data_IF_744477104509
#
_entry.id   IF_744477104509
#
_cell.length_a   1.000
_cell.length_b   1.000
_cell.length_c   1.000
_cell.angle_alpha   90.00
_cell.angle_beta   90.00
_cell.angle_gamma   90.00
#
_symmetry.space_group_name_H-M   'P 1'
#
loop_
_entity.id
_entity.type
_entity.pdbx_description
1 polymer ?
#
# COMPACT_ATOMS: atom_id res chain seq x y z
N UNK A 1 -18.12 -6.60 -22.08
CA UNK A 1 -17.75 -7.05 -21.07
C UNK A 1 -18.15 -6.98 -19.81
N UNK A 2 -19.53 -7.65 -19.14
CA UNK A 2 -20.28 -7.29 -18.13
C UNK A 2 -19.18 -6.60 -16.65
N UNK A 3 -18.56 -5.50 -15.87
CA UNK A 3 -18.16 -5.72 -14.71
C UNK A 3 -19.03 -6.83 -13.73
N UNK A 4 -18.42 -7.25 -12.89
CA UNK A 4 -18.90 -8.01 -12.37
C UNK A 4 -19.75 -7.36 -11.12
N UNK A 5 -21.07 -7.85 -11.07
CA UNK A 5 -21.96 -7.23 -9.78
C UNK A 5 -21.17 -6.97 -8.82
N UNK A 6 -21.01 -5.55 -7.63
CA UNK A 6 -20.68 -5.33 -7.05
C UNK A 6 -21.37 -6.55 -5.51
N UNK A 7 -20.75 -7.46 -4.98
CA UNK A 7 -21.19 -8.25 -4.54
C UNK A 7 -21.66 -7.43 -2.41
N UNK A 8 -22.76 -7.69 -2.71
CA UNK A 8 -22.95 -7.02 -0.59
C UNK A 8 -22.11 -7.46 0.48
N UNK A 9 -21.41 -8.89 -0.11
CA UNK A 9 -20.04 -9.38 0.76
C UNK A 9 -18.93 -9.30 0.87
N UNK A 10 -18.66 -8.10 -0.03
CA UNK A 10 -17.40 -6.93 -0.74
C UNK A 10 -17.54 -5.54 0.30
N UNK A 11 -18.75 -5.12 0.98
CA UNK A 11 -18.41 -4.40 1.68
C UNK A 11 -18.13 -4.83 2.84
N UNK A 12 -17.12 -3.40 3.62
CA UNK A 12 -16.83 -3.08 4.95
C UNK A 12 -17.90 -2.60 5.90
N UNK A 13 -17.84 -2.75 7.09
CA UNK A 13 -18.22 -2.13 7.72
C UNK A 13 -16.87 -1.16 8.62
N UNK A 14 -17.70 0.05 9.20
CA UNK A 14 -16.61 1.18 9.66
C UNK A 14 -15.28 0.50 10.99
N UNK A 15 -16.39 -1.01 11.29
CA UNK A 15 -15.45 -1.75 12.29
C UNK A 15 -14.33 -3.00 11.50
N UNK A 16 -15.08 -3.57 10.64
CA UNK A 16 -14.02 -4.15 9.75
C UNK A 16 -12.72 -2.78 9.48
N UNK A 17 -12.95 -1.77 9.03
CA UNK A 17 -12.01 -0.64 8.33
C UNK A 17 -10.60 -0.36 9.15
N UNK A 18 -11.83 -0.19 10.56
CA UNK A 18 -11.09 0.62 11.66
C UNK A 18 -9.88 -1.09 12.13
N UNK A 19 -10.48 -2.12 12.42
CA UNK A 19 -9.48 -3.40 12.37
C UNK A 19 -8.83 -3.68 11.32
N UNK A 20 -8.88 -3.38 10.07
CA UNK A 20 -7.96 -4.02 9.02
C UNK A 20 -6.76 -2.89 9.06
N UNK A 21 -6.78 -0.95 10.01
CA UNK A 21 -6.27 0.05 9.59
C UNK A 21 -5.60 -0.43 11.12
N UNK A 22 -5.17 -1.13 11.67
CA UNK A 22 -4.85 -1.32 12.94
C UNK A 22 -5.54 -0.32 13.79
N UNK A 23 -6.60 0.88 13.55
CA UNK A 23 -6.97 2.28 14.44
C UNK A 23 -8.08 1.92 14.96
N UNK A 24 -8.28 3.09 16.19
CA UNK A 24 -9.32 2.73 16.99
C UNK A 24 -10.57 3.21 15.98
N UNK A 25 -11.52 3.06 15.83
CA UNK A 25 -13.29 2.95 15.59
C UNK A 25 -13.26 4.78 15.54
N UNK A 26 -12.78 5.39 16.77
CA UNK A 26 -12.54 7.07 16.52
C UNK A 26 -11.74 7.63 15.46
N UNK A 27 -10.23 6.71 15.52
CA UNK A 27 -9.67 7.26 14.45
C UNK A 27 -10.04 7.12 13.19
N UNK A 28 -10.86 5.52 12.62
CA UNK A 28 -10.96 5.65 11.31
C UNK A 28 -12.28 7.01 11.28
N UNK A 29 -13.09 6.55 11.89
CA UNK A 29 -14.24 8.04 12.01
C UNK A 29 -13.41 9.85 11.74
N UNK A 30 -12.68 9.99 12.41
CA UNK A 30 -11.95 11.38 12.14
C UNK A 30 -11.47 11.19 10.48
N UNK A 31 -10.81 9.93 10.15
CA UNK A 31 -10.38 9.60 8.81
C UNK A 31 -11.37 10.36 7.84
N UNK A 32 -12.40 9.40 7.82
CA UNK A 32 -13.68 9.43 7.32
C UNK A 32 -14.13 11.03 7.14
N UNK A 33 -14.42 11.60 8.29
CA UNK A 33 -14.72 12.99 8.50
C UNK A 33 -14.29 13.78 7.48
N UNK A 34 -12.93 13.77 7.60
CA UNK A 34 -11.70 14.73 6.91
C UNK A 34 -11.47 14.36 5.60
N UNK A 35 -12.77 13.60 4.76
CA UNK A 35 -12.54 13.27 3.37
C UNK A 35 -11.04 12.65 2.80
N UNK A 36 -10.91 11.89 3.68
CA UNK A 36 -9.28 10.88 3.35
C UNK A 36 -9.48 9.67 2.75
N UNK A 37 -10.88 8.73 2.83
CA UNK A 37 -11.45 8.58 2.16
C UNK A 37 -11.59 8.41 0.44
N UNK A 38 -11.62 7.11 -0.02
CA UNK A 38 -11.55 7.20 -1.55
C UNK A 38 -13.35 7.65 -2.08
N UNK A 39 -12.93 8.54 -3.46
CA UNK A 39 -14.36 9.18 -3.48
C UNK A 39 -15.24 7.82 -3.96
N UNK A 40 -16.70 7.98 -3.52
CA UNK A 40 -17.34 7.43 -3.73
C UNK A 40 -17.85 5.88 -3.53
N UNK A 41 -16.48 5.70 -2.85
CA UNK A 41 -15.91 3.84 -2.07
C UNK A 41 -16.52 3.63 -0.49
N UNK A 42 -17.55 4.16 0.02
CA UNK A 42 -17.36 4.80 1.72
C UNK A 42 -16.96 3.20 2.29
N UNK A 43 -17.18 2.21 1.62
CA UNK A 43 -17.03 0.49 2.66
C UNK A 43 -16.26 -0.24 1.27
N UNK A 44 -15.65 -0.06 0.56
CA UNK A 44 -15.11 -1.31 -0.34
C UNK A 44 -14.09 -1.68 -0.10
N UNK A 45 -13.07 -2.70 -0.86
CA UNK A 45 -11.85 -2.60 -0.94
C UNK A 45 -10.73 -1.55 -0.70
N UNK A 46 -11.08 -0.53 -1.86
CA UNK A 46 -10.20 0.89 -1.72
C UNK A 46 -10.37 1.28 -0.64
N UNK A 47 -11.43 1.66 0.50
CA UNK A 47 -11.26 2.24 1.99
C UNK A 47 -10.33 1.39 2.68
N UNK A 48 -10.77 -0.20 2.46
CA UNK A 48 -9.64 -0.63 3.20
C UNK A 48 -7.80 -0.64 3.33
N UNK A 49 -7.97 -0.88 2.02
CA UNK A 49 -6.62 -0.48 1.35
C UNK A 49 -5.69 0.73 2.07
N UNK A 50 -6.84 1.51 1.80
CA UNK A 50 -6.23 3.43 1.82
C UNK A 50 -6.39 3.09 3.43
N UNK A 51 -6.98 2.36 4.29
CA UNK A 51 -6.97 2.77 5.78
C UNK A 51 -6.02 1.92 6.21
N UNK A 52 -5.50 0.73 5.74
CA UNK A 52 -4.67 0.06 5.98
C UNK A 52 -3.16 0.69 6.26
N UNK A 53 -3.04 1.42 5.20
CA UNK A 53 -1.59 2.26 4.59
C UNK A 53 -1.64 3.46 5.59
N UNK A 54 -2.88 4.45 6.04
CA UNK A 54 -2.96 5.59 6.53
C UNK A 54 -2.61 4.89 8.79
N UNK A 55 -2.98 3.11 8.93
CA UNK A 55 -2.88 2.88 9.72
C UNK A 55 -1.39 2.31 10.04
N UNK A 56 -0.52 1.66 8.94
CA UNK A 56 0.76 1.85 8.91
C UNK A 56 1.48 3.29 9.23
N UNK A 57 1.20 4.61 8.87
CA UNK A 57 1.95 5.56 8.89
C UNK A 57 1.60 5.72 10.64
N UNK A 58 0.33 5.76 10.91
CA UNK A 58 0.43 5.86 12.34
C UNK A 58 0.50 4.94 13.61
N UNK A 59 0.70 3.88 13.11
CA UNK A 59 2.01 2.84 13.86
C UNK A 59 2.76 3.03 13.81
N UNK A 60 3.93 3.52 12.58
CA UNK A 60 4.81 4.54 12.67
C UNK A 60 5.27 5.84 13.37
N UNK A 61 4.40 6.19 13.89
CA UNK A 61 4.39 7.23 15.19
C UNK A 61 3.45 8.65 14.67
N UNK A 62 2.90 8.33 13.59
CA UNK A 62 2.38 9.52 12.53
C UNK A 62 1.29 9.85 13.40
N UNK A 63 0.66 11.18 13.38
CA UNK A 63 -0.78 11.82 14.00
C UNK A 63 -1.85 11.04 12.99
N UNK A 64 -2.66 10.68 13.20
CA UNK A 64 -3.45 10.12 11.78
C UNK A 64 -4.41 11.02 11.19
N UNK A 65 -4.59 12.43 11.04
CA UNK A 65 -4.11 13.30 9.96
C UNK A 65 -3.15 13.89 9.37
N UNK A 66 -2.15 14.13 9.73
CA UNK A 66 -1.33 14.18 8.96
C UNK A 66 -0.92 12.46 8.30
N UNK A 67 -0.85 11.62 8.83
CA UNK A 67 -0.96 10.36 7.92
C UNK A 67 -1.84 10.53 6.62
N UNK A 68 -3.20 10.39 6.82
CA UNK A 68 -4.03 10.89 5.81
C UNK A 68 -3.38 11.62 4.74
N UNK A 69 -2.94 12.74 5.02
CA UNK A 69 -2.81 13.65 4.34
C UNK A 69 -1.57 13.42 3.92
N UNK A 70 -0.88 12.65 4.32
CA UNK A 70 0.69 12.50 3.50
C UNK A 70 0.46 11.31 2.85
N UNK A 71 -0.45 10.07 2.97
CA UNK A 71 -0.69 9.20 2.40
C UNK A 71 -1.22 9.50 1.01
N UNK A 72 -2.73 10.64 1.12
CA UNK A 72 -3.16 10.90 -0.07
C UNK A 72 -2.53 11.55 -0.87
N UNK A 73 -1.23 12.47 -0.39
CA UNK A 73 -0.57 13.00 -0.90
C UNK A 73 0.69 12.39 -1.80
N UNK A 74 0.84 11.42 -1.07
CA UNK A 74 2.26 10.17 -1.66
C UNK A 74 1.17 9.10 -2.71
N UNK A 75 -0.19 9.15 -2.93
CA UNK A 75 -1.15 8.71 -4.18
C UNK A 75 -1.38 9.47 -5.22
N UNK A 76 -1.37 10.85 -4.82
CA UNK A 76 -1.07 11.79 -6.20
C UNK A 76 0.42 11.60 -7.09
N UNK A 77 1.10 11.27 -6.34
CA UNK A 77 2.47 11.21 -7.42
C UNK A 77 2.66 10.23 -8.85
N UNK A 78 2.80 10.32 -9.61
CA UNK A 78 2.55 9.75 -11.01
C UNK A 78 3.23 8.44 -11.13
N UNK A 79 4.11 7.76 -10.08
CA UNK A 79 4.28 6.47 -10.39
C UNK A 79 3.23 5.90 -9.55
N UNK A 80 2.20 6.21 -8.82
CA UNK A 80 1.42 5.45 -8.36
C UNK A 80 -0.23 6.20 -9.39
N UNK A 81 -0.08 7.19 -9.48
CA UNK A 81 -1.26 8.09 -10.31
C UNK A 81 -2.69 7.22 -10.22
N UNK A 82 -3.16 6.81 -8.81
CA UNK A 82 -4.56 6.22 -8.83
C UNK A 82 -5.48 6.99 -8.63
N UNK A 83 -5.83 7.48 -9.81
CA UNK A 83 -7.28 8.24 -9.63
C UNK A 83 -8.05 7.81 -9.07
N UNK A 84 -8.32 6.10 -9.48
CA UNK A 84 -9.34 5.17 -8.63
C UNK A 84 -8.84 4.72 -7.49
N UNK A 85 -7.96 5.04 -6.62
CA UNK A 85 -7.02 4.37 -5.12
C UNK A 85 -6.70 2.55 -4.89
N UNK A 86 -6.30 2.29 -5.73
CA UNK A 86 -6.33 1.08 -6.00
C UNK A 86 -4.78 0.65 -5.33
N UNK A 87 -4.12 0.60 -4.37
CA UNK A 87 -2.83 0.48 -3.47
C UNK A 87 -2.29 -1.24 -3.73
N UNK A 88 -1.15 -1.25 -4.67
CA UNK A 88 -1.26 -2.59 -4.82
C UNK A 88 -0.32 -3.48 -3.28
N UNK A 89 -1.49 -4.27 -3.46
CA UNK A 89 -1.15 -5.18 -1.81
C UNK A 89 -0.01 -6.03 -2.52
N UNK A 90 1.07 -6.10 -3.68
CA UNK A 90 1.42 -7.17 -3.51
C UNK A 90 1.27 -8.32 -4.14
N UNK A 91 -0.15 -8.80 -3.79
CA UNK A 91 -0.94 -9.97 -4.31
C UNK A 91 -0.58 -10.77 -5.91
N UNK A 92 -1.08 -9.20 -6.60
CA UNK A 92 -0.75 -9.77 -8.25
C UNK A 92 0.36 -11.23 -8.80
N UNK A 93 1.67 -10.32 -7.85
CA UNK A 93 2.69 -11.10 -8.03
C UNK A 93 3.24 -12.61 -7.21
N UNK A 94 2.27 -12.96 -6.33
CA UNK A 94 2.16 -14.11 -6.00
C UNK A 94 1.01 -15.17 -7.11
N UNK A 95 0.15 -14.30 -7.19
CA UNK A 95 -0.67 -15.17 -8.43
C UNK A 95 0.35 -15.81 -9.20
N UNK A 96 1.33 -14.81 -10.09
CA UNK A 96 2.23 -15.20 -10.82
C UNK A 96 2.55 -16.30 -10.63
N UNK A 97 3.21 -16.82 -9.27
CA UNK A 97 3.84 -17.66 -8.70
C UNK A 97 3.29 -19.36 -8.04
N UNK A 98 1.88 -18.88 -8.46
CA UNK A 98 0.62 -20.15 -7.85
C UNK A 98 0.59 -20.90 -9.24
N UNK A 99 0.68 -22.20 -9.02
CA UNK A 99 0.31 -23.19 -9.83
C UNK A 99 -0.72 -23.08 -10.51
N UNK A 100 -1.42 -23.29 -11.89
CA UNK A 100 -2.12 -22.72 -12.83
C UNK A 100 -4.19 -23.52 -12.07
N UNK A 101 -4.17 -24.68 -11.98
CA UNK A 101 -4.86 -24.86 -11.05
C UNK A 101 -5.82 -24.12 -9.99
N UNK A 102 -4.46 -23.75 -8.88
CA UNK A 102 -4.82 -23.21 -8.17
C UNK A 102 -5.42 -21.63 -8.09
N UNK A 103 -4.83 -21.02 -9.19
CA UNK A 103 -5.09 -19.81 -10.19
C UNK A 103 -7.08 -19.57 -10.64
N UNK A 104 -6.81 -20.83 -10.83
CA UNK A 104 -8.16 -21.05 -11.78
C UNK A 104 -9.41 -21.71 -10.37
N UNK A 105 -9.12 -22.10 -9.35
CA UNK A 105 -9.86 -23.19 -8.69
C UNK A 105 -10.28 -21.62 -7.39
N UNK A 106 -9.04 -20.92 -7.33
CA UNK A 106 -9.52 -19.57 -6.20
C UNK A 106 -9.38 -18.75 -6.45
N UNK A 107 -8.40 -18.29 -8.21
CA UNK A 107 -8.28 -16.61 -8.09
C UNK A 107 -9.42 -16.23 -9.14
N UNK A 108 -9.99 -16.72 -9.76
CA UNK A 108 -11.02 -16.26 -11.29
C UNK A 108 -11.71 -16.18 -10.95
N UNK A 109 -12.32 -14.46 -10.59
CA UNK A 109 -13.80 -13.58 -10.42
C UNK A 109 -14.04 -13.65 -8.95
N UNK A 110 -13.50 -13.90 -7.94
CA UNK A 110 -13.37 -13.85 -6.25
C UNK A 110 -12.63 -12.48 -6.19
N UNK A 111 -13.08 -11.58 -6.01
CA UNK A 111 -12.50 -9.90 -5.59
C UNK A 111 -11.64 -10.35 -4.77
N UNK A 112 -10.56 -9.63 -4.82
CA UNK A 112 -9.51 -9.12 -3.99
C UNK A 112 -9.45 -9.85 -2.46
N UNK A 113 -10.27 -8.89 -2.22
CA UNK A 113 -10.57 -9.58 -0.37
C UNK A 113 -10.91 -11.34 -0.28
N UNK A 114 -11.31 -12.16 -1.07
CA UNK A 114 -12.02 -13.48 -0.65
C UNK A 114 -10.50 -14.05 -1.55
N UNK A 115 -9.72 -13.78 -2.26
CA UNK A 115 -9.06 -14.11 -2.59
C UNK A 115 -7.85 -14.25 -1.81
N UNK A 116 -7.50 -13.35 -0.84
CA UNK A 116 -7.21 -12.90 0.08
C UNK A 116 -7.19 -13.96 1.29
N UNK A 117 -8.64 -13.56 2.04
CA UNK A 117 -8.53 -14.94 2.76
C UNK A 117 -8.69 -16.13 2.44
N UNK A 118 -8.77 -16.70 1.08
CA UNK A 118 -8.57 -18.13 0.49
C UNK A 118 -7.39 -18.03 0.95
N UNK A 119 -5.78 -17.42 0.86
CA UNK A 119 -4.34 -17.92 0.75
C UNK A 119 -4.42 -17.72 2.42
N UNK A 120 -5.20 -16.56 3.07
CA UNK A 120 -4.95 -16.66 4.71
C UNK A 120 -5.02 -18.24 5.43
N UNK A 121 -6.17 -18.69 5.01
CA UNK A 121 -6.93 -20.13 5.84
C UNK A 121 -6.29 -21.22 5.05
N UNK A 122 -5.52 -21.16 3.92
CA UNK A 122 -5.29 -21.97 2.98
C UNK A 122 -3.45 -22.04 3.77
N UNK A 123 -2.88 -21.10 4.18
CA UNK A 123 -1.76 -21.31 4.93
C UNK A 123 -1.75 -21.46 6.12
N UNK A 124 -2.81 -20.88 6.92
CA UNK A 124 -3.04 -21.27 8.77
C UNK A 124 -3.13 -22.64 8.95
N UNK A 125 -3.25 -23.76 8.07
CA UNK A 125 -3.49 -25.23 8.42
C UNK A 125 -5.26 -25.57 8.19
N UNK A 126 -5.37 -25.49 7.24
CA UNK A 126 -6.35 -26.24 6.55
C UNK A 126 -6.43 -27.48 6.36
N UNK A 127 -6.57 -28.55 6.92
CA UNK A 127 -6.22 -29.78 6.83
C UNK A 127 -5.99 -30.52 5.24
N UNK A 128 -7.22 -29.84 4.35
CA UNK A 128 -7.61 -30.45 2.74
C UNK A 128 -6.42 -28.72 1.78
N UNK A 129 -6.18 -28.20 2.17
CA UNK A 129 -5.19 -27.28 1.41
C UNK A 129 -3.84 -27.63 0.42
N UNK A 130 -3.77 -27.37 -0.79
CA UNK A 130 -2.74 -27.64 -1.15
C UNK A 130 -1.54 -27.88 -1.12
N UNK A 131 -0.94 -29.21 -0.82
CA UNK A 131 1.00 -28.23 -0.02
C UNK A 131 1.44 -27.36 -1.29
N UNK A 132 1.90 -26.79 -0.81
CA UNK A 132 2.85 -25.15 -1.21
C UNK A 132 2.06 -24.21 -1.20
N UNK A 133 1.12 -23.69 -0.74
CA UNK A 133 0.05 -22.77 -0.52
C UNK A 133 1.19 -21.85 0.48
N UNK A 134 1.48 -22.31 1.51
CA UNK A 134 2.44 -21.83 2.49
C UNK A 134 3.74 -21.27 1.77
N UNK A 135 4.61 -22.20 0.95
CA UNK A 135 5.53 -21.77 0.28
C UNK A 135 5.63 -20.33 -0.27
N UNK A 136 4.17 -20.15 -0.72
CA UNK A 136 3.62 -18.42 -1.43
C UNK A 136 3.82 -17.44 -0.84
N UNK A 137 2.83 -17.79 0.49
CA UNK A 137 1.75 -16.55 1.43
C UNK A 137 2.20 -17.01 3.20
N UNK A 138 3.25 -16.08 3.44
CA UNK A 138 3.93 -16.33 4.79
C UNK A 138 2.68 -14.80 5.63
N UNK A 139 1.86 -15.23 6.39
CA UNK A 139 1.03 -13.80 7.37
C UNK A 139 1.98 -13.11 7.89
N UNK A 140 2.31 -12.04 7.73
CA UNK A 140 2.60 -10.90 8.46
C UNK A 140 4.35 -10.98 7.60
N UNK A 141 4.77 -11.20 7.12
CA UNK A 141 5.92 -11.33 5.96
C UNK A 141 5.49 -10.71 4.95
N UNK A 142 6.72 -9.63 5.01
CA UNK A 142 7.24 -8.94 3.37
C UNK A 142 7.34 -9.86 2.19
N UNK A 143 6.88 -9.14 0.98
CA UNK A 143 7.39 -10.00 0.11
C UNK A 143 8.65 -8.90 -0.68
N UNK A 144 9.50 -9.48 -1.77
CA UNK A 144 10.46 -8.70 -2.81
C UNK A 144 9.72 -7.70 -3.75
N UNK A 145 8.67 -7.84 -3.96
CA UNK A 145 8.06 -7.12 -4.88
C UNK A 145 7.21 -5.97 -4.20
N UNK A 146 7.03 -6.29 -2.79
CA UNK A 146 6.29 -5.03 -2.07
C UNK A 146 6.84 -3.84 -2.08
N UNK A 147 5.38 -2.60 -2.12
CA UNK A 147 5.46 -1.55 -2.52
C UNK A 147 6.01 -0.61 -1.32
N UNK A 148 6.82 -0.07 -1.10
CA UNK A 148 7.46 0.43 0.41
C UNK A 148 7.76 1.64 -0.13
N UNK A 149 7.46 2.78 1.01
CA UNK A 149 7.75 4.18 1.18
C UNK A 149 8.81 4.22 2.15
N UNK A 150 9.72 5.05 1.76
CA UNK A 150 11.10 5.52 3.02
C UNK A 150 10.89 7.21 2.70
N UNK A 151 10.50 7.41 4.30
CA UNK A 151 10.85 9.22 4.23
C UNK A 151 11.79 9.32 5.21
N UNK A 152 12.92 10.15 4.80
CA UNK A 152 14.19 10.45 5.00
C UNK A 152 13.92 11.96 5.84
N UNK A 153 14.33 12.38 6.89
CA UNK A 153 14.68 13.48 7.57
C UNK A 153 13.64 14.42 7.38
N UNK A 154 11.96 13.69 6.79
CA UNK A 154 10.72 14.45 6.80
C UNK A 154 10.95 15.55 5.58
N UNK A 155 11.85 15.12 4.71
CA UNK A 155 12.12 16.18 3.31
C UNK A 155 12.26 15.76 2.02
N UNK A 156 12.88 14.16 1.68
CA UNK A 156 13.02 13.56 1.14
C UNK A 156 11.73 12.01 1.18
N UNK A 157 11.59 11.53 -0.24
CA UNK A 157 10.46 10.21 -0.40
C UNK A 157 11.25 9.85 -1.11
N UNK A 158 11.39 8.38 -1.00
CA UNK A 158 11.95 7.29 -1.77
C UNK A 158 10.93 6.59 -1.91
N UNK A 159 10.55 5.42 -2.57
CA UNK A 159 9.72 4.53 -3.18
C UNK A 159 10.59 3.22 -3.55
N UNK A 160 10.43 2.04 -2.97
CA UNK A 160 11.11 0.71 -3.12
C UNK A 160 9.67 -0.12 -3.49
N UNK A 161 9.71 -0.29 -5.08
CA UNK A 161 8.78 -1.39 -5.70
C UNK A 161 9.54 -2.21 -7.03
N UNK A 162 9.53 -3.25 -6.90
CA UNK A 162 10.25 -4.22 -8.64
C UNK A 162 10.14 -3.62 -9.44
N UNK A 163 9.11 -3.27 -9.56
CA UNK A 163 8.34 -2.52 -11.21
C UNK A 163 8.27 -1.29 -11.40
N UNK A 164 8.57 -0.56 -10.32
CA UNK A 164 9.37 1.01 -10.12
C UNK A 164 10.30 1.41 -10.26
N UNK A 165 11.16 0.27 -9.46
CA UNK A 165 12.67 0.40 -10.14
C UNK A 165 13.35 0.55 -11.13
N UNK A 166 12.95 -0.48 -11.82
CA UNK A 166 13.16 -0.64 -13.04
C UNK A 166 12.64 0.83 -14.89
N UNK A 167 12.11 1.57 -13.66
CA UNK A 167 11.12 2.68 -14.60
C UNK A 167 12.02 4.36 -13.94
N UNK A 168 12.81 3.79 -13.33
CA UNK A 168 13.66 5.24 -12.63
C UNK A 168 14.52 5.93 -14.15
N UNK A 169 13.75 6.96 -14.84
CA UNK A 169 14.29 8.00 -15.45
C UNK A 169 15.56 8.57 -15.09
N UNK A 170 16.00 8.69 -14.06
CA UNK A 170 16.92 9.61 -13.51
C UNK A 170 18.13 8.82 -13.07
N UNK A 171 18.08 7.19 -13.55
CA UNK A 171 19.39 6.28 -12.83
C UNK A 171 20.01 6.21 -14.55
N UNK A 172 21.22 5.93 -13.93
CA UNK A 172 22.19 5.70 -15.43
C UNK A 172 22.04 4.30 -15.65
N UNK A 173 21.28 3.08 -14.05
CA UNK A 173 21.33 2.04 -14.20
C UNK A 173 20.23 1.58 -13.56
N UNK A 174 19.19 1.93 -13.56
CA UNK A 174 18.34 1.75 -13.24
C UNK A 174 17.86 0.58 -12.40
N UNK A 175 18.30 -0.69 -12.67
CA UNK A 175 18.39 -2.09 -12.28
C UNK A 175 19.31 -1.87 -10.89
N UNK A 176 20.04 -1.21 -10.36
CA UNK A 176 21.00 -0.70 -9.54
C UNK A 176 20.63 -0.19 -8.26
N UNK A 177 19.20 0.43 -8.17
CA UNK A 177 18.67 1.41 -7.57
C UNK A 177 18.07 0.62 -6.51
N UNK A 178 18.24 0.75 -5.27
CA UNK A 178 17.93 0.21 -4.41
C UNK A 178 16.34 0.98 -3.82
N UNK A 179 15.85 1.95 -3.74
CA UNK A 179 14.78 3.05 -3.65
C UNK A 179 14.54 3.99 -4.79
N UNK A 180 13.87 4.40 -5.57
CA UNK A 180 13.79 5.33 -6.50
C UNK A 180 13.43 6.89 -5.72
N UNK A 181 14.73 7.47 -5.98
CA UNK A 181 14.07 9.32 -5.20
C UNK A 181 12.41 9.57 -6.24
N UNK A 182 11.57 9.88 -5.50
CA UNK A 182 10.53 9.93 -6.23
C UNK A 182 10.54 12.46 -6.04
N UNK A 183 10.84 12.33 -4.61
CA UNK A 183 11.16 13.88 -4.84
C UNK A 183 11.02 14.48 -3.26
N UNK A 184 10.63 15.76 -2.84
CA UNK A 184 10.82 16.57 -1.50
C UNK A 184 9.22 16.67 -1.20
N UNK A 185 8.97 16.69 0.52
CA UNK A 185 8.21 16.93 1.30
C UNK A 185 8.32 18.15 1.59
N UNK A 186 7.31 19.18 1.27
CA UNK A 186 7.27 20.36 1.77
C UNK A 186 5.95 20.47 2.47
N UNK A 187 6.01 21.60 3.42
CA UNK A 187 4.91 21.64 4.46
C UNK A 187 4.95 20.54 5.61
N UNK A 188 5.96 19.75 5.79
CA UNK A 188 5.77 18.68 6.96
C UNK A 188 5.14 19.21 8.35
N UNK A 189 5.94 20.45 8.85
CA UNK A 189 5.15 21.83 9.83
C UNK A 189 3.47 21.40 9.95
N UNK A 190 3.40 21.63 10.96
CA UNK A 190 1.62 21.71 11.26
C UNK A 190 1.02 22.80 11.08
N UNK A 191 1.65 23.66 9.96
CA UNK A 191 1.08 24.93 9.47
C UNK A 191 1.00 25.13 7.97
N UNK A 192 1.51 24.42 7.22
CA UNK A 192 1.96 24.61 5.81
C UNK A 192 0.79 23.38 5.11
N UNK A 193 0.76 23.45 3.96
CA UNK A 193 0.22 22.40 3.16
C UNK A 193 0.88 21.53 2.88
N UNK A 194 0.98 20.08 3.80
CA UNK A 194 1.59 18.95 3.00
C UNK A 194 1.83 18.60 1.51
N UNK A 195 3.16 18.69 0.83
CA UNK A 195 3.09 18.87 -0.71
C UNK A 195 4.24 17.78 -0.90
N UNK A 196 4.24 17.09 -1.89
CA UNK A 196 5.36 16.39 -2.64
C UNK A 196 5.52 16.98 -3.46
N UNK A 197 6.73 17.70 -4.15
CA UNK A 197 7.47 18.45 -5.05
C UNK A 197 7.92 17.48 -5.55
N UNK A 198 7.72 16.64 -6.79
CA UNK A 198 8.06 15.59 -7.63
C UNK A 198 9.31 16.07 -8.40
N UNK A 199 10.50 14.49 -8.44
CA UNK A 199 11.25 15.16 -9.30
C UNK A 199 11.54 16.36 -10.48
N UNK A 200 10.26 15.25 -11.46
CA UNK A 200 10.22 15.75 -12.77
C UNK A 200 9.78 17.57 -12.67
N UNK A 201 9.05 17.95 -11.58
CA UNK A 201 8.89 19.78 -11.58
C UNK A 201 10.21 20.50 -11.32
N UNK A 202 11.25 19.94 -10.97
CA UNK A 202 12.45 20.54 -10.92
C UNK A 202 13.41 20.28 -11.84
N UNK A 203 13.49 18.89 -12.13
CA UNK A 203 14.16 18.28 -13.35
C UNK A 203 13.38 17.73 -14.69
N UNK A 204 12.38 18.37 -15.60
CA UNK A 204 11.65 18.06 -16.46
C UNK A 204 11.99 17.71 -17.26
N UNK A 205 11.89 16.19 -17.85
CA UNK A 205 12.25 15.46 -19.05
C UNK A 205 12.34 16.11 -20.28
N UNK A 206 11.33 16.94 -20.46
CA UNK A 206 11.35 17.73 -21.92
C UNK A 206 12.36 18.31 -22.12
N UNK A 207 12.84 18.58 -20.98
CA UNK A 207 14.40 19.41 -21.43
C UNK A 207 15.74 18.96 -21.64
N UNK A 208 16.31 19.77 -22.41
CA UNK A 208 17.96 19.22 -22.95
C UNK A 208 18.81 18.98 -21.13
N UNK A 209 18.53 20.08 -20.35
CA UNK A 209 19.34 20.01 -19.01
C UNK A 209 18.63 19.41 -17.69
N UNK A 210 17.28 18.48 -18.34
CA UNK A 210 16.66 18.29 -17.26
C UNK A 210 16.95 16.82 -16.76
N UNK A 211 17.37 15.25 -17.54
CA UNK A 211 17.87 14.78 -17.44
C UNK A 211 19.75 14.61 -16.65
N UNK A 212 20.50 15.54 -16.73
CA UNK A 212 21.78 15.75 -16.07
C UNK A 212 21.44 16.34 -14.52
N UNK A 213 20.43 17.52 -14.50
CA UNK A 213 20.03 18.03 -13.56
C UNK A 213 19.19 16.64 -12.37
N UNK A 214 18.40 16.13 -12.83
CA UNK A 214 17.61 15.19 -12.23
C UNK A 214 18.71 13.87 -12.04
N UNK A 215 19.57 13.49 -12.34
CA UNK A 215 20.96 13.33 -12.00
C UNK A 215 21.72 12.95 -10.90
N UNK A 216 21.67 14.07 -10.86
CA UNK A 216 22.83 15.29 -9.65
C UNK A 216 21.95 14.69 -8.24
N UNK A 217 20.49 15.38 -8.77
CA UNK A 217 19.09 15.83 -7.53
C UNK A 217 19.05 14.09 -7.33
N UNK A 218 18.60 13.05 -8.11
CA UNK A 218 19.28 11.26 -7.52
C UNK A 218 20.46 10.95 -6.67
N UNK A 219 21.21 11.38 -6.75
CA UNK A 219 22.56 11.24 -6.26
C UNK A 219 22.74 12.27 -5.18
N UNK A 220 22.48 13.52 -5.08
CA UNK A 220 22.13 14.03 -4.11
C UNK A 220 21.33 13.42 -3.16
N UNK A 221 20.08 13.49 -3.16
CA UNK A 221 19.36 12.67 -2.47
C UNK A 221 19.53 11.49 -1.84
N UNK A 222 20.16 10.31 -2.24
CA UNK A 222 20.84 9.05 -1.95
C UNK A 222 21.59 9.24 -0.90
N UNK A 223 22.63 10.53 -1.46
CA UNK A 223 24.37 10.25 -0.22
C UNK A 223 23.23 11.00 0.77
N UNK A 224 21.78 11.64 1.15
CA UNK A 224 21.33 12.09 2.06
C UNK A 224 20.70 10.56 2.66
N UNK A 225 19.79 9.90 2.21
CA UNK A 225 19.27 8.81 2.31
C UNK A 225 20.73 7.61 3.49
N UNK A 226 21.27 7.99 2.90
CA UNK A 226 22.73 7.11 3.40
C UNK A 226 23.32 7.96 4.57
N UNK A 227 23.18 8.81 4.76
CA UNK A 227 23.06 10.01 5.61
C UNK A 227 22.30 10.32 6.93
N UNK A 228 20.92 10.27 6.65
CA UNK A 228 20.02 10.34 7.03
C UNK A 228 19.98 10.04 9.21
N UNK A 229 19.63 11.26 9.96
CA UNK A 229 19.25 10.90 11.20
C UNK A 229 18.00 10.37 11.48
N UNK A 230 16.51 10.66 10.33
CA UNK A 230 15.92 10.03 11.16
C UNK A 230 15.14 9.73 9.59
N UNK A 231 14.76 8.22 10.01
CA UNK A 231 13.96 7.28 8.81
C UNK A 231 13.14 6.74 8.99
N UNK A 232 11.63 7.06 8.17
CA UNK A 232 10.16 6.10 8.33
C UNK A 232 10.25 5.37 7.05
N UNK A 233 10.68 3.91 7.36
CA UNK A 233 10.15 3.66 6.37
C UNK A 233 8.53 2.70 6.79
N UNK A 234 7.49 2.60 5.43
CA UNK A 234 6.20 2.20 5.74
C UNK A 234 6.49 0.95 4.37
N UNK A 235 6.30 -0.26 4.76
CA UNK A 235 5.61 -1.02 3.82
C UNK A 235 4.15 -1.38 3.58
N UNK A 236 3.33 -0.65 2.11
CA UNK A 236 2.30 -0.27 2.39
C UNK A 236 1.48 -1.60 1.87
N UNK A 237 2.42 -2.34 0.83
CA UNK A 237 1.30 -4.11 0.31
C UNK A 237 1.84 -4.89 1.52
N UNK A 238 2.39 -4.41 2.84
CA UNK A 238 2.42 -5.62 3.79
C UNK A 238 1.35 -5.56 4.55
N UNK A 239 1.02 -3.88 4.83
CA UNK A 239 0.20 -3.33 5.85
C UNK A 239 -1.35 -3.61 4.99
N UNK A 240 -1.18 -3.59 3.87
CA UNK A 240 -2.84 -4.05 3.11
C UNK A 240 -3.41 -5.56 3.62
N UNK A 241 -1.99 -6.43 3.33
CA UNK A 241 -2.12 -7.73 3.43
C UNK A 241 -2.42 -8.07 5.02
N UNK A 242 -1.81 -7.34 5.75
CA UNK A 242 -2.09 -7.69 7.37
C UNK A 242 -3.41 -7.11 7.87
N UNK A 243 -3.79 -6.13 7.33
CA UNK A 243 -5.41 -5.75 6.93
C UNK A 243 -6.47 -6.87 6.94
N UNK A 244 -6.19 -7.11 5.39
CA UNK A 244 -7.08 -8.16 4.65
C UNK A 244 -7.02 -9.30 5.96
N UNK A 245 -5.79 -10.03 6.60
CA UNK A 245 -6.21 -10.34 7.19
C UNK A 245 -6.55 -10.68 8.76
N UNK A 246 -6.35 -9.84 9.09
CA UNK A 246 -7.14 -9.06 10.41
C UNK A 246 -8.58 -9.41 10.01
N UNK A 247 -9.12 -8.71 9.08
CA UNK A 247 -10.64 -9.19 8.96
C UNK A 247 -11.08 -10.02 8.74
N UNK A 248 -10.50 -10.75 7.63
CA UNK A 248 -10.51 -12.41 8.01
C UNK A 248 -11.11 -13.00 8.74
N UNK A 249 -9.90 -12.98 10.06
CA UNK A 249 -10.10 -13.35 11.22
C UNK A 249 -11.10 -12.58 11.75
N UNK A 250 -11.54 -11.33 11.93
CA UNK A 250 -12.69 -10.56 13.00
C UNK A 250 -14.12 -11.48 11.66
N UNK A 251 -14.01 -11.46 10.62
CA UNK A 251 -15.47 -12.17 10.18
C UNK A 251 -15.43 -13.90 10.66
N UNK A 252 -14.43 -14.73 11.03
CA UNK A 252 -14.35 -15.74 10.76
C UNK A 252 -14.94 -16.17 12.47
N UNK A 253 -14.69 -15.56 13.71
CA UNK A 253 -14.88 -15.46 14.62
C UNK A 253 -16.34 -14.87 15.05
N UNK A 254 -16.84 -13.56 14.31
CA UNK A 254 -18.13 -13.52 14.53
C UNK A 254 -19.04 -14.08 14.04
N UNK A 255 -19.04 -15.13 12.79
CA UNK A 255 -19.67 -16.33 12.23
C UNK A 255 -19.12 -17.72 13.55
N UNK A 256 -18.44 -17.58 13.86
CA UNK A 256 -18.57 -18.71 15.08
C UNK A 256 -19.62 -18.55 16.09
N UNK A 257 -19.27 -17.26 16.59
CA UNK A 257 -20.04 -16.48 17.61
C UNK A 257 -21.27 -16.77 17.15
N UNK A 258 -21.99 -16.36 16.25
CA UNK A 258 -23.16 -16.71 16.01
C UNK A 258 -23.84 -18.08 15.83
N UNK A 259 -22.74 -19.28 15.22
CA UNK A 259 -23.40 -20.17 15.32
C UNK A 259 -23.02 -21.20 16.78
N UNK A 260 -22.81 -20.70 17.72
CA UNK A 260 -22.69 -21.17 18.78
C UNK A 260 -23.98 -20.38 19.81
N UNK A 261 -24.54 -19.41 19.13
CA UNK A 261 -25.99 -18.87 20.01
C UNK A 261 -27.06 -19.71 19.07
#
# INVERSE_FOLDING_TARGET
MARPRHNPTDAFSDAELAIGGGITKRQFQHIADNGQLPPGSGRDIRALKRVAAIGAFVSGGMPVLLAGYVFKTLLSVGEFDQEDGEVPSGLSHLARKLPANIIRDHVQGIGDYWYHRGLYFAGEGAPDTAPGINDYYLAGEPLGSDAIFEIIDRQYLFVRNIELKTQNPWADRPETVDAMFVGWIEGWSRSEEFRVVHITERAPLDKDWGRPMGQRLQAQATDRRNRAVATLTINVSLAIRNALDRVAVFRAERKAEREAK
#
